data_IF_710645718531
#
_entry.id   IF_710645718531
#
_cell.length_a   1.000
_cell.length_b   1.000
_cell.length_c   1.000
_cell.angle_alpha   90.00
_cell.angle_beta   90.00
_cell.angle_gamma   90.00
#
_symmetry.space_group_name_H-M   'P 1'
#
loop_
_entity.id
_entity.type
_entity.pdbx_description
1 polymer ?
#
# COMPACT_ATOMS: atom_id res chain seq x y z
N UNK A 1 -8.84 14.68 -5.57
CA UNK A 1 -9.67 15.51 -5.13
C UNK A 1 -9.45 15.45 -2.91
N UNK A 2 -9.09 14.22 -2.74
CA UNK A 2 -8.93 14.22 -1.43
C UNK A 2 -7.58 13.80 -1.15
N UNK A 3 -7.42 12.27 -1.60
CA UNK A 3 -5.84 12.03 -1.67
C UNK A 3 -5.17 11.94 -2.87
N UNK A 4 -4.53 12.98 -3.13
CA UNK A 4 -3.80 13.00 -4.74
C UNK A 4 -2.70 12.28 -4.86
N UNK A 5 -2.12 11.51 -3.74
CA UNK A 5 -1.10 10.24 -3.70
C UNK A 5 -1.28 9.05 -3.52
N UNK A 6 -2.80 8.72 -3.98
CA UNK A 6 -3.33 7.39 -4.07
C UNK A 6 -3.22 7.04 -5.83
N UNK A 7 -3.27 7.90 -6.33
CA UNK A 7 -3.10 8.11 -8.16
C UNK A 7 -1.47 7.56 -7.89
N UNK A 8 -0.49 7.79 -7.65
CA UNK A 8 0.96 7.21 -7.51
C UNK A 8 0.78 5.30 -7.30
N UNK A 9 -0.04 4.59 -6.68
CA UNK A 9 -0.56 3.57 -6.21
C UNK A 9 -1.25 3.09 -7.48
N UNK A 10 -1.70 3.49 -9.01
CA UNK A 10 -2.12 2.75 -9.95
C UNK A 10 -0.56 3.08 -11.11
N UNK A 11 0.34 2.15 -10.70
CA UNK A 11 1.21 2.28 -11.78
C UNK A 11 1.35 2.41 -13.14
N UNK A 12 -0.29 1.98 -13.79
CA UNK A 12 -0.19 1.88 -14.86
C UNK A 12 -0.76 3.44 -15.60
N UNK A 13 -1.28 4.37 -14.38
CA UNK A 13 -1.52 5.42 -14.70
C UNK A 13 -0.67 6.77 -15.47
N UNK A 14 -0.83 7.28 -16.41
CA UNK A 14 -0.08 8.45 -16.89
C UNK A 14 0.32 9.93 -15.67
N UNK A 15 1.83 10.15 -15.52
CA UNK A 15 2.17 10.75 -14.81
C UNK A 15 1.19 12.68 -14.47
N UNK A 16 0.85 12.83 -15.75
CA UNK A 16 0.01 13.77 -16.44
C UNK A 16 -1.44 13.71 -16.66
N UNK A 17 -1.99 12.63 -16.24
CA UNK A 17 -3.28 12.86 -16.69
C UNK A 17 -4.12 13.31 -15.83
N UNK A 18 -5.06 14.38 -16.64
CA UNK A 18 -5.99 15.35 -16.20
C UNK A 18 -7.12 14.32 -15.02
N UNK A 19 -8.00 14.89 -13.58
CA UNK A 19 -8.68 14.45 -13.03
C UNK A 19 -9.64 13.64 -13.78
N UNK A 20 -10.32 14.67 -15.14
CA UNK A 20 -11.73 14.39 -15.48
C UNK A 20 -11.65 13.08 -16.79
N UNK A 21 -10.09 12.83 -17.13
CA UNK A 21 -9.51 11.74 -17.91
C UNK A 21 -9.65 10.35 -16.93
N UNK A 22 -9.19 10.80 -15.95
CA UNK A 22 -8.90 9.42 -14.85
C UNK A 22 -9.57 8.03 -15.15
N UNK A 23 -11.23 8.58 -15.37
CA UNK A 23 -12.21 7.80 -15.70
C UNK A 23 -12.63 7.03 -16.60
N UNK A 24 -11.41 7.56 -17.72
CA UNK A 24 -11.51 6.73 -19.11
C UNK A 24 -10.16 5.41 -19.32
N UNK A 25 -9.27 5.42 -17.96
CA UNK A 25 -8.18 4.79 -18.27
C UNK A 25 -8.53 2.86 -17.64
N UNK A 26 -7.99 2.19 -18.47
CA UNK A 26 -8.62 1.04 -17.75
C UNK A 26 -8.26 0.25 -16.46
N UNK A 27 -7.55 0.80 -16.16
CA UNK A 27 -6.69 0.70 -14.90
C UNK A 27 -7.67 0.59 -13.79
N UNK A 28 -8.10 2.08 -13.58
CA UNK A 28 -9.43 2.40 -12.41
C UNK A 28 -10.66 1.76 -13.23
N UNK A 29 -11.02 1.66 -14.39
CA UNK A 29 -12.18 0.84 -14.52
C UNK A 29 -12.19 -0.12 -14.09
N UNK A 30 -11.07 -1.50 -14.41
CA UNK A 30 -10.99 -2.89 -13.53
C UNK A 30 -11.08 -2.64 -12.50
N UNK A 31 -10.10 -1.41 -11.75
CA UNK A 31 -10.25 -1.60 -10.00
C UNK A 31 -12.02 -1.41 -9.96
N UNK A 32 -12.29 -0.20 -10.36
CA UNK A 32 -14.20 -0.06 -9.94
C UNK A 32 -14.73 -1.24 -10.46
N UNK A 33 -14.78 -2.02 -11.13
CA UNK A 33 -15.42 -3.42 -11.81
C UNK A 33 -15.02 -4.20 -10.67
N UNK A 34 -13.63 -4.66 -9.94
CA UNK A 34 -12.95 -5.51 -9.15
C UNK A 34 -14.12 -5.04 -7.70
N UNK A 35 -14.05 -3.71 -7.35
CA UNK A 35 -14.85 -3.11 -6.33
C UNK A 35 -15.87 -3.55 -5.90
N UNK A 36 -16.78 -3.40 -7.23
CA UNK A 36 -18.13 -3.56 -7.82
C UNK A 36 -18.68 -5.05 -7.38
N UNK A 37 -17.85 -5.74 -7.82
CA UNK A 37 -17.58 -7.39 -7.90
C UNK A 37 -17.50 -7.63 -6.32
N UNK A 38 -16.94 -7.43 -5.34
CA UNK A 38 -16.52 -7.41 -3.75
C UNK A 38 -18.03 -7.04 -3.37
N UNK A 39 -18.62 -5.93 -3.81
CA UNK A 39 -19.84 -5.60 -3.11
C UNK A 39 -20.82 -6.40 -3.64
N UNK A 40 -20.79 -6.91 -4.32
CA UNK A 40 -21.91 -7.86 -4.91
C UNK A 40 -21.58 -9.30 -4.50
N UNK A 41 -20.68 -9.83 -4.27
CA UNK A 41 -20.31 -10.81 -3.30
C UNK A 41 -20.59 -10.37 -2.15
N UNK A 42 -20.26 -9.67 -1.28
CA UNK A 42 -20.76 -9.29 0.31
C UNK A 42 -22.35 -9.30 0.52
N UNK A 43 -23.05 -8.47 -0.60
CA UNK A 43 -24.19 -8.86 -0.66
C UNK A 43 -24.64 -9.74 -0.37
N UNK A 44 -24.51 -10.79 -1.31
CA UNK A 44 -25.24 -11.86 -1.82
C UNK A 44 -24.33 -12.71 -1.10
N UNK A 45 -23.59 -12.37 0.09
CA UNK A 45 -22.75 -13.45 0.98
C UNK A 45 -22.92 -13.43 2.41
N UNK A 46 -23.90 -11.80 3.12
CA UNK A 46 -24.20 -11.46 3.88
C UNK A 46 -24.84 -12.51 4.85
N UNK A 47 -25.12 -13.73 4.59
CA UNK A 47 -25.55 -14.64 5.67
C UNK A 47 -23.98 -15.59 6.00
N UNK A 48 -23.61 -15.81 4.76
CA UNK A 48 -22.14 -16.67 5.50
C UNK A 48 -20.85 -16.04 5.51
N UNK A 49 -20.66 -15.06 6.72
CA UNK A 49 -19.95 -14.15 7.59
C UNK A 49 -18.36 -15.15 7.43
N UNK A 50 -17.81 -16.42 7.95
CA UNK A 50 -17.03 -17.04 7.45
C UNK A 50 -16.04 -17.02 6.11
N UNK A 51 -16.53 -17.00 5.23
CA UNK A 51 -16.36 -17.48 3.69
C UNK A 51 -15.75 -15.64 3.32
N UNK A 52 -16.35 -14.57 4.06
CA UNK A 52 -16.40 -12.95 3.40
C UNK A 52 -15.34 -12.75 3.89
N UNK A 53 -15.46 -12.86 5.40
CA UNK A 53 -14.12 -12.64 6.31
C UNK A 53 -13.01 -13.12 5.67
N UNK A 54 -12.62 -14.02 5.21
CA UNK A 54 -11.49 -14.71 4.81
C UNK A 54 -11.13 -14.21 3.18
N UNK A 55 -12.30 -14.03 2.70
CA UNK A 55 -11.90 -13.12 1.23
C UNK A 55 -11.34 -11.69 1.59
N UNK A 56 -11.92 -10.85 2.56
CA UNK A 56 -11.99 -9.62 2.57
C UNK A 56 -10.69 -9.33 3.60
N UNK A 57 -10.15 -9.98 4.50
CA UNK A 57 -8.48 -10.59 4.97
C UNK A 57 -7.54 -10.84 3.73
N UNK A 58 -7.58 -11.75 2.70
CA UNK A 58 -7.03 -11.92 1.51
C UNK A 58 -7.04 -10.56 0.49
N UNK A 59 -7.60 -10.10 0.43
CA UNK A 59 -7.79 -8.67 -0.43
C UNK A 59 -7.06 -7.55 0.33
N UNK A 60 -7.00 -7.77 1.93
CA UNK A 60 -6.50 -6.52 2.80
C UNK A 60 -4.26 -6.88 2.48
N UNK A 61 -4.56 -8.00 2.70
CA UNK A 61 -3.16 -8.70 2.48
C UNK A 61 -2.99 -8.48 0.75
N UNK A 62 -3.45 -8.26 0.03
CA UNK A 62 -3.11 -8.10 -2.14
C UNK A 62 -2.83 -7.14 -1.58
N UNK A 63 -3.74 -6.06 -0.80
CA UNK A 63 -2.90 -4.60 -1.69
C UNK A 63 -2.13 -3.71 -0.28
N UNK A 64 -1.75 -4.27 0.77
CA UNK A 64 -0.95 -4.41 1.19
C UNK A 64 0.71 -4.79 0.28
N UNK A 65 0.44 -5.60 -0.37
CA UNK A 65 1.40 -6.25 -1.23
C UNK A 65 1.77 -5.01 -2.01
N UNK A 66 0.29 -4.33 -2.94
CA UNK A 66 0.51 -3.76 -3.60
C UNK A 66 1.08 -2.19 -3.42
N UNK A 67 1.41 -2.11 -1.65
CA UNK A 67 1.80 -1.03 -1.14
C UNK A 67 0.80 0.23 -1.03
N UNK A 68 -0.43 -0.08 -0.50
CA UNK A 68 -1.56 -0.02 -0.24
C UNK A 68 -1.66 0.46 1.56
N UNK A 69 -1.82 1.53 2.20
CA UNK A 69 -1.65 1.95 3.31
C UNK A 69 -3.31 2.20 4.15
N UNK A 70 -3.35 1.21 5.15
CA UNK A 70 -4.66 1.51 6.18
C UNK A 70 -5.28 2.66 6.36
N UNK A 71 -4.46 3.71 6.38
CA UNK A 71 -5.07 4.93 6.25
C UNK A 71 -6.00 5.25 5.36
N UNK A 72 -5.63 4.75 3.93
CA UNK A 72 -6.37 5.37 2.92
C UNK A 72 -7.94 4.25 3.12
N UNK A 73 -7.76 3.01 3.64
CA UNK A 73 -9.30 2.00 3.69
C UNK A 73 -10.00 3.03 4.45
N UNK A 74 -10.16 3.73 5.35
CA UNK A 74 -10.95 4.33 6.06
C UNK A 74 -11.37 5.84 5.30
N UNK A 75 -10.51 6.49 4.39
CA UNK A 75 -11.22 7.57 3.48
C UNK A 75 -11.91 6.41 2.20
N UNK A 76 -11.87 5.85 1.90
CA UNK A 76 -12.41 4.99 1.00
C UNK A 76 -14.19 4.76 1.22
N UNK A 77 -14.81 3.86 2.69
CA UNK A 77 -15.62 3.84 3.25
C UNK A 77 -16.16 5.16 3.38
N UNK A 78 -15.81 6.48 4.11
CA UNK A 78 -16.90 7.81 4.15
C UNK A 78 -16.80 8.05 2.62
N UNK A 79 -16.08 7.76 1.76
CA UNK A 79 -15.98 8.20 0.20
C UNK A 79 -17.16 7.39 -0.44
N UNK A 80 -17.45 6.39 -0.20
CA UNK A 80 -18.83 5.29 -0.74
C UNK A 80 -20.00 5.73 0.06
N UNK A 81 -19.78 5.73 1.18
CA UNK A 81 -21.18 6.07 2.49
C UNK A 81 -21.70 7.38 1.60
N UNK A 82 -20.73 8.46 1.36
CA UNK A 82 -21.19 9.56 0.79
C UNK A 82 -21.77 9.55 -0.70
N UNK A 83 -21.19 9.01 -1.58
CA UNK A 83 -21.95 8.41 -3.16
C UNK A 83 -23.52 8.14 -2.78
N UNK A 84 -23.65 6.99 -1.63
CA UNK A 84 -24.86 6.17 -1.79
C UNK A 84 -25.70 7.20 -1.35
N UNK A 85 -25.54 7.77 -0.30
CA UNK A 85 -26.32 9.01 0.52
C UNK A 85 -26.42 10.12 -1.06
N UNK A 86 -25.48 10.38 -1.73
CA UNK A 86 -25.87 10.96 -2.60
C UNK A 86 -26.98 10.95 -3.65
N UNK A 87 -26.84 9.17 -4.12
CA UNK A 87 -27.61 9.17 -5.57
C UNK A 87 -28.85 8.59 -5.01
N UNK A 88 -28.69 7.96 -3.63
CA UNK A 88 -29.90 7.36 -3.08
C UNK A 88 -30.79 8.27 -1.97
N UNK A 89 -32.06 7.92 -2.30
CA UNK A 89 -32.66 9.05 -1.44
C UNK A 89 -33.06 7.83 0.08
N UNK A 90 -31.83 7.68 1.18
CA UNK A 90 -32.37 6.76 1.93
C UNK A 90 -32.53 6.82 3.49
N UNK A 91 -33.77 6.61 4.04
CA UNK A 91 -33.50 7.28 5.30
C UNK A 91 -32.32 6.66 6.73
N UNK A 92 -32.31 7.55 7.77
CA UNK A 92 -31.44 6.78 8.60
C UNK A 92 -30.86 5.90 8.94
N UNK A 93 -31.93 4.45 8.75
CA UNK A 93 -31.80 3.45 9.21
C UNK A 93 -30.94 2.97 7.78
N UNK A 94 -31.22 2.76 6.70
CA UNK A 94 -30.60 2.66 5.67
C UNK A 94 -29.09 3.16 5.70
N UNK A 95 -28.89 4.38 6.31
CA UNK A 95 -27.58 5.12 5.92
C UNK A 95 -26.43 4.04 6.89
N UNK A 96 -27.09 3.99 8.27
CA UNK A 96 -27.02 3.45 9.25
C UNK A 96 -26.50 2.28 8.91
N UNK A 97 -26.86 1.42 8.35
CA UNK A 97 -26.68 -0.31 7.84
C UNK A 97 -25.57 -0.18 6.73
N UNK A 98 -25.18 0.40 5.53
CA UNK A 98 -24.24 0.82 5.13
C UNK A 98 -23.05 1.52 5.51
N UNK A 99 -23.31 2.81 6.51
CA UNK A 99 -21.90 2.89 7.84
C UNK A 99 -21.55 1.32 8.16
N UNK A 100 -22.46 0.88 9.08
CA UNK A 100 -21.68 -0.89 9.53
C UNK A 100 -20.96 -1.47 8.99
N UNK A 101 -21.76 -1.84 7.56
CA UNK A 101 -21.48 -2.43 6.76
C UNK A 101 -20.01 -2.22 6.13
N UNK A 102 -19.63 -0.85 5.90
CA UNK A 102 -18.76 -0.15 5.02
C UNK A 102 -17.44 -0.37 6.02
N UNK A 103 -17.31 0.14 7.53
CA UNK A 103 -16.89 -0.16 8.30
C UNK A 103 -16.60 -2.18 8.78
N UNK A 104 -17.04 -2.44 8.53
CA UNK A 104 -16.89 -4.22 9.09
C UNK A 104 -16.03 -4.74 7.57
N UNK A 105 -16.38 -4.29 6.41
CA UNK A 105 -15.61 -4.32 5.35
C UNK A 105 -13.79 -3.64 5.31
N UNK A 106 -14.01 -2.36 5.77
CA UNK A 106 -12.95 -1.69 5.99
C UNK A 106 -11.91 -2.34 6.81
N UNK A 107 -12.54 -2.54 8.01
CA UNK A 107 -12.08 -3.12 9.61
C UNK A 107 -10.87 -4.53 9.07
N UNK A 108 -11.75 -5.39 8.12
CA UNK A 108 -10.95 -6.82 7.69
C UNK A 108 -10.20 -6.73 7.09
N UNK A 109 -10.33 -5.39 5.74
CA UNK A 109 -9.56 -5.04 5.20
C UNK A 109 -7.64 -4.73 5.48
N UNK A 110 -7.87 -3.73 6.89
CA UNK A 110 -7.00 -3.35 7.63
C UNK A 110 -6.32 -4.38 8.09
N UNK A 111 -6.91 -5.38 8.91
CA UNK A 111 -6.66 -6.80 9.70
C UNK A 111 -5.79 -6.99 8.45
N UNK A 112 -5.88 -7.91 7.34
CA UNK A 112 -5.71 -8.32 6.56
C UNK A 112 -4.27 -7.86 5.98
N UNK A 113 -4.13 -6.51 5.81
CA UNK A 113 -2.69 -5.74 5.68
C UNK A 113 -2.23 -5.78 6.81
N UNK A 114 -2.58 -5.74 8.18
CA UNK A 114 -1.69 -5.58 9.41
C UNK A 114 -1.04 -7.05 9.47
N UNK A 115 -1.76 -8.20 8.88
CA UNK A 115 -1.44 -9.54 9.11
C UNK A 115 0.15 -9.68 7.60
N UNK A 116 -0.17 -8.88 6.86
CA UNK A 116 1.17 -9.37 5.66
C UNK A 116 2.14 -8.61 6.09
N UNK A 117 1.94 -7.29 6.60
CA UNK A 117 3.11 -6.56 7.45
C UNK A 117 3.92 -7.09 8.15
N UNK A 118 2.97 -7.88 9.57
CA UNK A 118 3.96 -8.67 10.18
C UNK A 118 4.32 -9.70 10.18
N UNK A 119 3.74 -10.20 8.44
CA UNK A 119 4.66 -11.59 8.27
C UNK A 119 5.90 -11.35 7.69
N UNK A 120 6.21 -10.17 6.92
CA UNK A 120 7.27 -9.40 6.23
C UNK A 120 8.49 -9.22 6.84
N UNK A 121 7.60 -8.20 8.00
CA UNK A 121 8.71 -8.23 8.98
C UNK A 121 9.41 -9.29 9.71
N UNK A 122 9.07 -10.19 10.22
CA UNK A 122 9.33 -11.53 10.39
C UNK A 122 10.16 -12.35 9.71
N UNK A 123 9.68 -12.67 8.69
CA UNK A 123 10.38 -12.65 7.43
C UNK A 123 11.92 -12.05 7.32
N UNK A 124 11.94 -10.61 7.25
CA UNK A 124 13.23 -9.75 7.25
C UNK A 124 14.02 -10.21 8.92
N UNK A 125 13.43 -10.53 9.12
CA UNK A 125 14.31 -10.38 11.05
C UNK A 125 14.80 -12.03 10.74
N UNK A 126 13.97 -13.00 10.16
CA UNK A 126 14.59 -14.79 10.32
C UNK A 126 16.20 -14.58 9.08
N UNK A 127 15.57 -13.45 7.95
CA UNK A 127 17.13 -13.37 6.80
C UNK A 127 18.35 -12.66 7.45
N UNK A 128 18.02 -11.68 8.45
CA UNK A 128 19.41 -10.87 9.05
C UNK A 128 19.85 -12.10 9.80
N UNK A 129 19.16 -12.55 11.05
CA UNK A 129 19.70 -13.76 12.10
C UNK A 129 20.94 -14.81 11.09
N UNK A 130 20.43 -15.54 9.74
CA UNK A 130 20.49 -16.40 8.79
C UNK A 130 21.85 -15.77 8.49
N UNK A 131 22.14 -14.49 7.85
CA UNK A 131 23.42 -13.68 7.96
C UNK A 131 24.65 -13.59 8.77
N UNK A 132 24.21 -13.27 10.23
CA UNK A 132 25.05 -13.22 11.23
C UNK A 132 26.01 -14.18 11.51
N UNK A 133 25.32 -15.28 11.57
CA UNK A 133 25.81 -16.50 11.85
C UNK A 133 26.58 -17.12 11.13
N UNK A 134 26.48 -16.51 9.55
CA UNK A 134 27.39 -17.24 8.59
C UNK A 134 28.50 -16.37 8.82
N UNK A 135 28.48 -15.20 8.77
CA UNK A 135 29.73 -14.57 9.17
C UNK A 135 30.53 -14.87 10.61
N UNK A 136 30.14 -14.91 11.68
CA UNK A 136 30.60 -15.55 12.89
C UNK A 136 31.04 -16.90 12.14
N UNK A 137 30.45 -17.77 11.94
CA UNK A 137 31.16 -18.97 11.04
C UNK A 137 32.63 -18.84 10.39
N UNK A 138 32.39 -17.87 9.26
CA UNK A 138 33.82 -17.42 8.69
C UNK A 138 34.76 -17.07 9.16
N UNK A 139 34.53 -16.25 10.48
CA UNK A 139 35.60 -15.77 11.31
C UNK A 139 36.12 -17.20 12.35
N UNK A 140 35.43 -18.01 12.42
CA UNK A 140 36.40 -19.17 13.38
C UNK A 140 36.94 -20.34 12.53
N UNK A 141 36.62 -20.05 10.99
CA UNK A 141 37.70 -21.28 10.29
C UNK A 141 38.58 -21.10 9.85
N UNK A 142 39.72 -19.70 10.06
CA UNK A 142 40.76 -19.10 9.28
C UNK A 142 42.11 -19.77 9.88
N UNK A 143 42.23 -21.01 9.42
CA UNK A 143 43.12 -21.68 9.72
C UNK A 143 43.99 -21.67 8.68
N UNK A 144 45.07 -20.65 8.54
CA UNK A 144 46.44 -20.43 7.56
C UNK A 144 46.28 -21.50 6.43
N UNK A 145 46.32 -20.27 5.07
CA UNK A 145 46.79 -20.35 3.93
C UNK A 145 48.21 -19.61 3.41
N UNK A 146 49.17 -20.19 3.25
CA UNK A 146 50.24 -19.28 2.95
C UNK A 146 50.33 -18.52 2.35
N UNK A 147 51.01 -17.17 2.35
CA UNK A 147 51.11 -16.32 0.92
C UNK A 147 52.36 -16.88 0.60
N UNK A 148 51.65 -16.64 -0.95
CA UNK A 148 52.50 -16.44 -2.38
C UNK A 148 52.29 -15.29 -2.93
N UNK A 149 53.27 -14.55 -2.83
CA UNK A 149 53.62 -13.20 -3.73
C UNK A 149 53.70 -13.73 -5.16
N UNK A 150 52.63 -13.41 -5.97
CA UNK A 150 52.94 -13.11 -7.28
C UNK A 150 52.15 -11.56 -7.67
N UNK A 151 53.04 -10.89 -8.19
CA UNK A 151 52.93 -9.45 -8.59
C UNK A 151 51.75 -9.53 -10.35
N UNK A 152 50.75 -8.68 -10.01
CA UNK A 152 50.88 -7.88 -11.41
C UNK A 152 49.62 -7.34 -11.58
N UNK A 153 49.31 -6.10 -12.34
CA UNK A 153 48.28 -4.91 -12.44
C UNK A 153 46.94 -5.07 -12.79
N UNK A 154 46.36 -3.96 -12.66
CA UNK A 154 45.05 -3.46 -13.23
C UNK A 154 45.14 -3.54 -14.96
N UNK A 155 43.99 -2.81 -15.77
CA UNK A 155 43.53 -1.42 -15.75
C UNK A 155 42.04 -1.22 -15.67
N UNK A 156 41.80 -0.17 -15.51
CA UNK A 156 41.19 0.96 -15.76
C UNK A 156 39.62 1.08 -15.73
N UNK A 157 38.24 1.51 -15.62
CA UNK A 157 37.75 2.13 -16.35
C UNK A 157 36.48 1.43 -16.78
N UNK A 158 35.06 1.80 -16.15
CA UNK A 158 34.33 2.45 -16.81
C UNK A 158 33.04 3.31 -16.40
N UNK A 159 32.53 4.20 -16.16
CA UNK A 159 31.09 4.87 -16.21
C UNK A 159 30.41 4.77 -15.00
N UNK A 160 29.14 5.65 -14.58
CA UNK A 160 29.08 7.17 -14.66
C UNK A 160 28.36 7.50 -13.50
N UNK A 161 27.83 9.22 -13.53
CA UNK A 161 26.77 9.85 -13.54
C UNK A 161 25.65 9.49 -12.56
N UNK A 162 25.23 10.33 -11.81
CA UNK A 162 25.47 12.20 -11.42
C UNK A 162 24.46 12.44 -10.06
N UNK A 163 25.23 13.52 -9.32
CA UNK A 163 23.82 14.71 -9.46
C UNK A 163 22.66 14.48 -8.80
N UNK A 164 22.20 14.48 -7.65
CA UNK A 164 21.25 15.74 -7.17
C UNK A 164 20.68 16.12 -5.40
N UNK A 165 21.08 17.14 -5.39
CA UNK A 165 21.06 17.22 -4.26
C UNK A 165 19.94 18.52 -3.79
N UNK A 166 18.71 17.87 -3.42
CA UNK A 166 17.47 18.49 -3.47
C UNK A 166 17.42 19.73 -2.33
N UNK A 167 17.61 20.56 -1.95
CA UNK A 167 17.35 21.57 -1.39
C UNK A 167 15.79 22.38 -1.09
N UNK A 168 15.26 22.18 0.60
CA UNK A 168 14.22 22.31 0.91
C UNK A 168 13.72 23.71 0.65
N UNK A 169 12.64 23.88 0.48
CA UNK A 169 11.44 24.70 0.73
C UNK A 169 10.74 24.67 2.02
N UNK A 170 11.09 25.49 2.67
CA UNK A 170 10.14 25.59 4.14
C UNK A 170 8.79 26.36 3.60
N UNK A 171 7.49 25.88 4.47
CA UNK A 171 6.32 27.46 3.49
C UNK A 171 5.84 27.08 5.28
N UNK A 172 5.98 28.57 5.33
CA UNK A 172 4.80 29.53 6.44
C UNK A 172 3.63 28.76 6.07
N UNK A 173 2.52 28.53 7.00
CA UNK A 173 0.96 28.43 7.09
C UNK A 173 0.95 30.26 8.32
N UNK A 174 0.16 31.12 7.94
CA UNK A 174 -0.34 31.97 8.09
C UNK A 174 -1.77 31.72 8.52
N UNK A 175 -2.02 32.01 10.08
CA UNK A 175 -3.45 31.78 10.59
C UNK A 175 -4.48 32.67 9.67
N UNK A 176 -5.53 32.35 9.56
CA UNK A 176 -6.77 33.42 9.08
C UNK A 176 -7.19 33.28 10.29
N UNK A 177 -7.47 34.66 10.78
CA UNK A 177 -8.56 35.50 11.78
C UNK A 177 -9.85 34.88 11.76
N UNK A 178 -11.02 34.67 12.38
CA UNK A 178 -12.56 34.58 11.61
C UNK A 178 -12.94 35.45 12.70
N UNK A 179 -13.06 36.60 11.81
CA UNK A 179 -14.52 37.63 12.30
C UNK A 179 -14.73 38.38 10.63
N UNK A 180 -15.61 37.80 9.86
CA UNK A 180 -16.03 38.98 8.99
C UNK A 180 -16.89 38.17 7.64
#
# INVERSE_FOLDING_TARGET
TLYPQLRYMFRSLPEDIQFEDLFKTDALKMHVDKVRDVLELLINKIDNVEELVNTLVDFGRQHHMLGAEQRYATALAASFQYGICMIMDVDSSVENAWDSLLRFVMDLLKLGMRMEKEAQEKESLNKGYNTEELLEKAQDGGEALDENENSAPMPLALINEDDSTSSVRTFHVAEADPDG
#
